data_IF_176959701031
#
_entry.id   IF_176959701031
#
_cell.length_a   1.000
_cell.length_b   1.000
_cell.length_c   1.000
_cell.angle_alpha   90.00
_cell.angle_beta   90.00
_cell.angle_gamma   90.00
#
_symmetry.space_group_name_H-M   'P 1'
#
loop_
_entity.id
_entity.type
_entity.pdbx_description
1 polymer ?
#
# COMPACT_ATOMS: atom_id res chain seq x y z
N UNK A 1 15.35 30.30 13.94
CA UNK A 1 15.31 29.10 14.97
C UNK A 1 13.86 28.48 14.38
N UNK A 2 13.54 27.57 13.65
CA UNK A 2 12.49 26.43 13.53
C UNK A 2 12.47 26.25 15.13
N UNK A 3 10.66 26.00 15.14
CA UNK A 3 9.87 25.93 16.69
C UNK A 3 9.67 24.30 16.38
N UNK A 4 10.21 24.02 17.39
CA UNK A 4 10.62 22.57 17.54
C UNK A 4 8.52 22.47 18.04
N UNK A 5 8.43 21.43 17.07
CA UNK A 5 6.74 20.85 17.61
C UNK A 5 6.57 20.02 18.66
N UNK A 6 5.36 19.98 19.55
CA UNK A 6 5.08 18.92 20.05
C UNK A 6 4.28 17.85 19.20
N UNK A 7 4.20 16.63 19.02
CA UNK A 7 3.75 15.79 18.14
C UNK A 7 3.39 14.88 18.55
N UNK A 8 1.81 14.45 18.40
CA UNK A 8 1.76 13.02 18.40
C UNK A 8 1.34 12.08 17.17
N UNK A 9 1.80 11.29 17.49
CA UNK A 9 1.97 10.50 15.98
C UNK A 9 0.84 9.25 16.10
N UNK A 10 -0.15 8.91 15.03
CA UNK A 10 -0.91 7.96 14.91
C UNK A 10 -0.48 7.11 13.96
N UNK A 11 -0.30 5.84 14.21
CA UNK A 11 0.04 4.20 12.80
C UNK A 11 0.17 3.47 13.64
N UNK A 12 0.01 2.23 12.27
CA UNK A 12 -0.11 0.79 12.76
C UNK A 12 1.26 0.34 12.10
N UNK A 13 1.08 -0.51 10.59
CA UNK A 13 2.30 -1.04 10.06
C UNK A 13 3.67 -0.56 9.96
N UNK A 14 4.51 -1.00 9.39
CA UNK A 14 5.61 -0.69 9.54
C UNK A 14 6.06 0.72 8.48
N UNK A 15 4.96 0.72 7.24
CA UNK A 15 5.23 2.20 6.76
C UNK A 15 4.74 3.23 7.83
N UNK A 16 3.95 2.96 8.90
CA UNK A 16 3.59 4.01 9.86
C UNK A 16 5.32 3.94 10.67
N UNK A 17 6.15 3.11 10.60
CA UNK A 17 6.88 3.11 11.97
C UNK A 17 7.83 3.62 11.01
N UNK A 18 8.42 3.73 10.35
CA UNK A 18 9.50 4.08 9.39
C UNK A 18 9.44 5.68 9.29
N UNK A 19 7.70 6.25 9.02
CA UNK A 19 7.89 7.53 9.55
C UNK A 19 7.87 7.79 10.99
N UNK A 20 7.90 7.38 11.83
CA UNK A 20 8.08 7.44 13.27
C UNK A 20 9.36 7.71 13.76
N UNK A 21 10.07 6.80 13.25
CA UNK A 21 11.46 6.58 13.30
C UNK A 21 12.25 7.88 12.74
N UNK A 22 11.68 8.50 12.02
CA UNK A 22 12.27 10.01 11.01
C UNK A 22 11.93 11.01 12.08
N UNK A 23 10.62 10.68 12.55
CA UNK A 23 10.45 12.07 13.61
C UNK A 23 10.92 11.79 15.00
N UNK A 24 11.26 10.33 15.70
CA UNK A 24 12.24 10.60 16.47
C UNK A 24 13.51 11.35 16.44
N UNK A 25 14.15 10.95 15.24
CA UNK A 25 15.67 11.52 14.96
C UNK A 25 15.12 13.23 14.46
N UNK A 26 14.63 13.72 14.21
CA UNK A 26 14.28 15.18 13.87
C UNK A 26 14.13 16.50 15.09
N UNK A 27 13.87 17.14 15.14
CA UNK A 27 14.36 18.30 16.20
C UNK A 27 12.89 18.35 16.65
N UNK A 28 11.61 17.90 16.33
CA UNK A 28 10.32 18.00 16.97
C UNK A 28 10.19 16.58 18.28
N UNK A 29 9.36 17.29 19.11
CA UNK A 29 9.44 16.22 20.32
C UNK A 29 7.88 15.38 19.91
N UNK A 30 8.13 14.17 20.37
CA UNK A 30 6.64 13.49 19.67
C UNK A 30 6.43 12.99 21.66
N UNK A 31 5.69 13.22 21.41
CA UNK A 31 5.10 13.37 22.87
C UNK A 31 4.10 12.07 23.27
N UNK A 32 3.40 11.60 22.16
CA UNK A 32 2.94 10.11 22.22
C UNK A 32 2.82 9.21 21.49
N UNK A 33 2.03 8.26 20.74
CA UNK A 33 1.77 7.41 20.43
C UNK A 33 0.71 6.86 20.11
N UNK A 34 -0.11 7.05 19.29
CA UNK A 34 -1.23 6.07 18.83
C UNK A 34 -1.21 4.79 18.10
N UNK A 35 -1.71 3.93 18.32
CA UNK A 35 -1.65 3.11 17.64
C UNK A 35 -2.70 1.70 17.77
N UNK A 36 -2.92 0.91 16.80
CA UNK A 36 -3.89 -0.16 16.88
C UNK A 36 -3.96 -1.40 18.18
N UNK A 37 -5.28 -1.78 18.63
CA UNK A 37 -4.46 -2.34 19.70
C UNK A 37 -4.12 -3.84 18.95
N UNK A 38 -2.65 -4.63 20.06
CA UNK A 38 -2.23 -5.74 19.93
C UNK A 38 -3.26 -7.04 19.32
N UNK A 39 -2.98 -7.63 17.87
CA UNK A 39 -3.97 -8.40 17.89
C UNK A 39 -2.88 -10.01 17.57
N UNK A 40 -3.67 -10.94 17.41
CA UNK A 40 -3.00 -12.22 17.12
C UNK A 40 -2.61 -12.34 15.10
N UNK A 41 -1.34 -12.81 15.85
CA UNK A 41 -0.68 -12.77 14.34
C UNK A 41 0.47 -14.00 14.31
N UNK A 42 0.70 -14.24 13.12
CA UNK A 42 1.60 -15.67 12.78
C UNK A 42 0.95 -17.32 13.26
N UNK A 43 1.76 -17.98 12.83
CA UNK A 43 1.57 -19.40 13.25
C UNK A 43 1.60 -19.38 14.82
N UNK A 44 -0.22 -19.74 15.10
CA UNK A 44 -0.53 -20.08 16.52
C UNK A 44 -0.95 -18.49 17.22
N UNK A 45 -1.40 -17.84 16.30
CA UNK A 45 -2.09 -16.63 16.73
C UNK A 45 -1.35 -16.50 18.59
N UNK A 46 -0.42 -15.41 18.17
CA UNK A 46 0.37 -14.87 19.82
C UNK A 46 -0.66 -13.19 19.53
N UNK A 47 -0.65 -12.61 20.76
CA UNK A 47 -0.93 -11.64 20.78
C UNK A 47 0.45 -10.67 20.42
N UNK A 48 0.34 -9.87 18.96
CA UNK A 48 1.65 -9.41 18.36
C UNK A 48 1.45 -7.43 18.72
N UNK A 49 2.49 -6.80 19.05
CA UNK A 49 2.56 -5.72 19.27
C UNK A 49 3.01 -5.13 17.18
N UNK A 50 1.98 -3.70 17.26
CA UNK A 50 2.17 -3.47 15.95
C UNK A 50 3.56 -2.72 16.00
N UNK A 51 4.10 -2.58 14.82
CA UNK A 51 5.72 -2.16 14.30
C UNK A 51 5.46 -0.61 14.80
N UNK A 52 4.43 -0.19 15.22
CA UNK A 52 4.91 1.44 15.36
C UNK A 52 4.81 1.19 17.51
N UNK A 53 4.33 0.45 17.60
CA UNK A 53 4.38 0.23 19.54
C UNK A 53 5.50 -0.53 19.57
N UNK A 54 6.53 -1.06 19.21
CA UNK A 54 7.10 -1.67 19.31
C UNK A 54 8.28 -0.45 19.46
N UNK A 55 8.62 0.05 18.43
CA UNK A 55 9.14 1.20 18.27
C UNK A 55 9.50 2.14 19.17
N UNK A 56 7.70 2.68 19.12
CA UNK A 56 7.58 3.76 20.69
C UNK A 56 7.99 3.29 21.98
N UNK A 57 8.38 2.22 22.31
CA UNK A 57 8.72 1.42 23.48
C UNK A 57 10.04 1.24 23.34
N UNK A 58 11.05 0.85 22.75
CA UNK A 58 12.50 1.21 22.29
C UNK A 58 12.74 2.46 22.78
N UNK A 59 11.76 3.70 22.44
CA UNK A 59 12.42 5.04 22.82
C UNK A 59 11.30 5.98 23.67
N UNK A 60 10.99 4.95 24.70
CA UNK A 60 10.23 5.28 26.04
C UNK A 60 9.34 6.59 25.63
N UNK A 61 8.62 6.46 24.16
CA UNK A 61 7.28 7.25 24.23
C UNK A 61 6.14 6.59 25.18
N UNK A 62 5.06 6.97 25.57
CA UNK A 62 4.45 6.80 26.04
C UNK A 62 3.09 6.10 24.83
N UNK A 63 2.58 5.08 24.95
CA UNK A 63 1.63 4.52 24.21
C UNK A 63 0.06 4.49 24.12
N UNK A 64 -0.68 5.18 23.20
CA UNK A 64 -2.24 4.27 23.28
C UNK A 64 -2.39 3.99 22.67
N UNK A 65 -3.76 2.59 22.97
CA UNK A 65 -4.24 1.86 21.80
C UNK A 65 -5.71 1.80 22.32
N UNK A 66 -6.41 2.78 21.63
CA UNK A 66 -7.91 3.00 21.88
C UNK A 66 -8.60 2.08 20.46
N UNK A 67 -9.26 1.61 21.00
CA UNK A 67 -10.07 0.52 20.18
C UNK A 67 -10.70 1.65 19.17
N UNK A 68 -11.16 3.09 19.39
CA UNK A 68 -11.88 3.66 18.62
C UNK A 68 -11.91 5.07 19.78
N UNK A 69 -12.15 6.14 19.09
CA UNK A 69 -12.34 7.40 19.76
C UNK A 69 -14.05 8.14 19.98
N UNK A 70 -14.87 6.90 20.01
CA UNK A 70 -16.41 7.04 20.82
C UNK A 70 -16.41 7.73 21.99
N UNK A 71 -15.40 6.94 23.21
CA UNK A 71 -15.89 7.17 24.66
C UNK A 71 -15.26 9.04 24.43
N UNK A 72 -15.62 9.58 26.00
CA UNK A 72 -15.26 11.12 26.31
C UNK A 72 -13.90 11.01 26.69
N UNK A 73 -13.72 9.80 27.49
CA UNK A 73 -12.91 9.40 28.19
C UNK A 73 -11.34 9.73 27.48
N UNK A 74 -11.46 8.77 25.90
CA UNK A 74 -10.48 8.72 24.55
C UNK A 74 -9.86 9.77 24.14
N UNK A 75 -11.00 10.67 24.34
CA UNK A 75 -10.96 12.39 23.87
C UNK A 75 -10.55 13.44 24.33
N UNK A 76 -10.84 13.16 26.18
CA UNK A 76 -10.09 13.72 27.40
C UNK A 76 -8.76 13.52 27.26
N UNK A 77 -8.53 12.13 26.73
CA UNK A 77 -6.82 11.91 27.23
C UNK A 77 -6.34 12.44 26.32
N UNK A 78 -6.51 12.22 24.97
CA UNK A 78 -5.80 12.99 23.73
C UNK A 78 -5.79 14.79 24.14
N UNK A 79 -7.01 15.14 24.56
CA UNK A 79 -6.59 16.64 24.49
C UNK A 79 -5.68 17.16 26.05
N UNK A 80 -5.36 16.30 26.56
CA UNK A 80 -5.23 16.52 28.00
C UNK A 80 -3.10 16.32 27.14
N UNK A 81 -3.13 15.97 26.31
CA UNK A 81 -1.30 16.10 25.53
C UNK A 81 -0.93 16.89 25.51
N UNK A 82 -2.31 17.72 25.22
CA UNK A 82 -1.78 19.19 24.65
C UNK A 82 -0.90 19.57 23.65
N UNK A 83 -1.14 18.53 22.90
CA UNK A 83 -0.15 18.37 21.21
C UNK A 83 -0.24 19.90 20.44
N UNK A 84 0.69 20.24 19.58
CA UNK A 84 0.55 21.24 18.41
C UNK A 84 0.00 20.57 17.59
N UNK A 85 0.45 19.29 17.02
CA UNK A 85 -0.01 18.94 15.99
C UNK A 85 0.00 17.27 16.07
N UNK A 86 -0.93 16.88 15.47
CA UNK A 86 -1.24 14.93 14.99
C UNK A 86 -0.94 14.48 13.90
N UNK A 87 -0.07 13.83 13.69
CA UNK A 87 0.43 13.30 12.62
C UNK A 87 -0.19 12.01 12.31
N UNK A 88 -1.11 11.39 11.12
CA UNK A 88 -1.31 10.41 10.95
C UNK A 88 -1.06 9.27 9.66
N UNK A 89 -0.33 8.55 10.15
CA UNK A 89 0.19 7.25 8.80
C UNK A 89 -0.36 6.06 8.87
N UNK A 90 -1.11 5.74 7.73
CA UNK A 90 -1.86 4.56 8.32
C UNK A 90 -1.96 3.52 9.24
N UNK A 91 -3.01 5.00 10.38
CA UNK A 91 -3.43 4.50 11.86
C UNK A 91 -4.54 3.49 11.45
N UNK A 92 -5.36 3.81 10.56
CA UNK A 92 -7.00 2.60 10.90
C UNK A 92 -7.82 2.79 11.49
N UNK A 93 -8.21 3.84 12.12
CA UNK A 93 -9.32 4.42 13.26
C UNK A 93 -9.90 5.32 12.08
N UNK A 94 -11.30 6.19 12.29
CA UNK A 94 -11.71 6.94 12.00
C UNK A 94 -11.38 7.83 12.90
N UNK A 95 -11.27 9.23 12.67
CA UNK A 95 -10.83 10.38 13.78
C UNK A 95 -12.20 11.31 13.47
N UNK A 96 -12.99 11.36 14.68
CA UNK A 96 -14.11 12.51 14.47
C UNK A 96 -13.43 13.63 14.92
N UNK A 97 -14.38 14.62 14.08
CA UNK A 97 -14.09 16.27 13.95
C UNK A 97 -13.20 16.83 14.98
N UNK A 98 -14.06 16.17 16.44
CA UNK A 98 -13.67 16.92 17.97
C UNK A 98 -12.21 16.19 18.24
N UNK A 99 -11.83 15.17 17.39
CA UNK A 99 -10.23 14.52 17.73
C UNK A 99 -9.52 14.96 16.50
N UNK A 100 -10.11 15.53 15.59
CA UNK A 100 -9.08 16.20 14.37
C UNK A 100 -8.85 18.43 14.55
N UNK A 101 -9.96 18.41 15.62
CA UNK A 101 -9.70 19.66 15.88
C UNK A 101 -9.07 20.09 17.45
N UNK A 102 -8.47 19.04 18.06
CA UNK A 102 -7.64 18.88 19.52
C UNK A 102 -6.74 19.10 19.01
N UNK A 103 -5.70 19.10 18.40
CA UNK A 103 -4.45 19.84 18.25
C UNK A 103 -4.31 20.79 17.39
N UNK A 104 -3.55 21.79 18.23
CA UNK A 104 -3.31 23.39 18.05
C UNK A 104 -3.65 23.44 16.42
N UNK A 105 -2.54 22.89 15.79
CA UNK A 105 -2.58 22.83 14.14
C UNK A 105 -3.53 21.55 13.53
N UNK A 106 -4.12 21.33 14.07
CA UNK A 106 -5.00 20.08 13.82
C UNK A 106 -4.30 18.84 13.36
N UNK A 107 -4.98 18.11 12.48
CA UNK A 107 -4.32 16.51 12.33
C UNK A 107 -3.77 16.34 10.87
N UNK A 108 -2.36 16.06 10.00
CA UNK A 108 -2.01 15.73 8.93
C UNK A 108 -1.64 14.19 8.70
N UNK A 109 -2.15 13.62 7.69
CA UNK A 109 -1.73 12.36 7.19
C UNK A 109 -0.95 12.64 5.93
N UNK A 110 0.18 10.95 5.84
CA UNK A 110 0.62 11.08 4.81
C UNK A 110 -0.30 10.04 4.06
N UNK A 111 -0.65 10.38 2.64
CA UNK A 111 -0.94 9.54 1.87
C UNK A 111 -0.53 8.86 0.96
N UNK A 112 -0.51 7.60 1.11
CA UNK A 112 0.27 7.15 -0.79
C UNK A 112 0.24 7.01 -1.58
N UNK A 113 -0.51 8.44 -2.22
CA UNK A 113 -0.76 8.57 -3.44
C UNK A 113 -0.55 10.64 -4.16
N UNK A 114 -1.01 10.70 -5.20
CA UNK A 114 -0.41 11.60 -5.60
C UNK A 114 -1.98 12.45 -5.53
N UNK A 115 -3.13 12.72 -4.41
CA UNK A 115 -3.92 13.79 -4.24
C UNK A 115 -4.08 13.83 -5.59
N UNK A 116 -5.60 14.68 -5.85
CA UNK A 116 -7.10 13.83 -5.45
C UNK A 116 -7.07 12.42 -5.91
N UNK A 117 -5.81 12.09 -6.89
CA UNK A 117 -6.24 10.67 -7.65
C UNK A 117 -5.89 9.61 -6.20
N UNK A 118 -6.55 8.57 -6.32
CA UNK A 118 -6.39 7.24 -5.11
C UNK A 118 -6.86 7.80 -3.81
N UNK A 119 -8.02 8.28 -3.26
CA UNK A 119 -8.18 8.34 -2.55
C UNK A 119 -9.09 7.20 -1.60
N UNK A 120 -8.46 6.54 -0.46
CA UNK A 120 -8.84 5.36 0.22
C UNK A 120 -8.09 3.91 0.85
N UNK A 121 -8.14 3.41 0.75
CA UNK A 121 -7.52 2.12 1.07
C UNK A 121 -6.31 1.70 0.51
N UNK A 122 -6.08 1.43 -0.53
CA UNK A 122 -5.13 0.57 -1.01
C UNK A 122 -4.55 1.56 -2.67
N UNK A 123 -3.94 2.94 -2.11
CA UNK A 123 -4.05 3.47 -3.45
C UNK A 123 -2.67 3.20 -4.29
N UNK A 124 -1.55 2.31 -3.52
CA UNK A 124 -0.09 1.60 -3.88
C UNK A 124 -0.82 0.97 -5.30
N UNK A 125 -1.20 -0.39 -4.93
CA UNK A 125 -1.43 -1.36 -5.28
C UNK A 125 -2.46 -0.83 -6.80
N UNK A 126 -3.50 0.29 -6.52
CA UNK A 126 -4.52 0.95 -7.61
C UNK A 126 -3.92 1.66 -8.51
N UNK A 127 -2.67 2.30 -8.61
CA UNK A 127 -2.02 3.25 -9.61
C UNK A 127 -1.26 2.18 -10.05
N UNK A 128 -0.25 1.00 -9.38
CA UNK A 128 -0.03 0.00 -10.50
C UNK A 128 -1.25 -0.68 -11.27
N UNK A 129 -2.19 -0.83 -11.21
CA UNK A 129 -3.26 -1.51 -11.50
C UNK A 129 -3.71 -1.29 -12.82
N UNK A 130 -3.58 0.17 -12.53
CA UNK A 130 -4.50 1.37 -13.63
C UNK A 130 -3.47 1.43 -14.56
N UNK A 131 -2.10 1.36 -14.36
CA UNK A 131 -0.95 1.37 -15.54
C UNK A 131 -0.62 2.81 -15.36
N UNK A 132 -0.78 3.56 -14.05
CA UNK A 132 -0.16 4.84 -13.93
C UNK A 132 1.61 4.88 -13.97
N UNK A 133 2.05 5.98 -14.65
CA UNK A 133 3.55 6.37 -15.09
C UNK A 133 4.10 6.87 -13.91
N UNK A 134 3.48 7.14 -12.65
CA UNK A 134 4.22 8.00 -11.80
C UNK A 134 3.17 8.10 -10.34
N UNK A 135 3.37 7.89 -9.46
CA UNK A 135 2.97 7.89 -7.81
C UNK A 135 3.74 8.63 -6.71
N UNK A 136 3.20 8.29 -5.68
CA UNK A 136 3.95 9.69 -4.50
C UNK A 136 3.06 9.70 -3.50
N UNK A 137 3.47 10.24 -2.71
CA UNK A 137 2.84 10.64 -1.70
C UNK A 137 2.29 12.06 -1.46
N UNK A 138 1.63 12.51 -0.63
CA UNK A 138 0.25 13.55 -0.48
C UNK A 138 0.44 13.74 1.28
N UNK A 139 0.84 14.74 1.52
CA UNK A 139 0.82 15.59 2.65
C UNK A 139 -0.36 16.52 3.26
N UNK A 140 -1.58 15.65 3.56
CA UNK A 140 -2.40 16.68 3.62
C UNK A 140 -3.07 16.70 5.23
N UNK A 141 -3.56 18.11 4.95
CA UNK A 141 -4.49 18.51 6.41
C UNK A 141 -5.71 17.48 6.20
N UNK A 142 -5.87 16.70 7.65
CA UNK A 142 -6.81 16.04 7.68
C UNK A 142 -8.42 16.77 7.63
N UNK A 143 -9.57 16.28 7.13
CA UNK A 143 -11.40 16.75 7.81
C UNK A 143 -11.52 15.70 7.88
N UNK A 144 -13.15 15.76 7.62
CA UNK A 144 -14.03 14.60 7.80
C UNK A 144 -14.03 13.42 7.10
N UNK A 145 -13.82 14.63 5.48
CA UNK A 145 -14.26 13.46 4.66
C UNK A 145 -12.93 12.41 4.60
N UNK A 146 -13.35 11.28 3.37
CA UNK A 146 -12.10 10.26 2.98
C UNK A 146 -11.17 11.06 2.21
N UNK A 147 -9.70 11.19 2.64
CA UNK A 147 -8.43 11.66 2.32
C UNK A 147 -9.18 13.23 1.16
N UNK A 148 -9.88 13.64 1.55
CA UNK A 148 -10.23 15.62 1.04
C UNK A 148 -9.90 16.61 2.04
N UNK A 149 -8.70 16.26 2.64
CA UNK A 149 -8.32 17.44 3.11
C UNK A 149 -6.94 17.86 2.17
N UNK A 150 -7.02 19.18 2.59
CA UNK A 150 -5.94 20.25 1.55
C UNK A 150 -4.76 19.52 1.66
N UNK A 151 -3.78 20.04 0.57
CA UNK A 151 -3.06 19.19 0.40
C UNK A 151 -1.84 20.11 0.63
N UNK A 152 -0.86 20.16 1.56
CA UNK A 152 0.18 20.66 2.16
C UNK A 152 1.58 20.37 0.87
N UNK A 153 1.50 18.94 1.05
CA UNK A 153 2.66 18.70 0.17
C UNK A 153 2.60 17.49 -0.84
N UNK A 154 3.37 17.51 -1.78
CA UNK A 154 3.22 16.59 -2.60
C UNK A 154 4.69 16.07 -2.87
N UNK A 155 5.45 14.74 -2.97
CA UNK A 155 6.30 13.89 -3.90
C UNK A 155 6.04 13.00 -4.42
N UNK A 156 6.47 13.03 -5.50
CA UNK A 156 6.25 11.70 -6.73
C UNK A 156 7.71 11.64 -7.05
N UNK A 157 7.20 9.97 -7.76
CA UNK A 157 8.64 8.97 -8.02
C UNK A 157 7.97 8.46 -9.40
N UNK A 158 8.47 7.89 -10.14
CA UNK A 158 7.72 6.96 -11.00
C UNK A 158 7.22 6.01 -11.05
N UNK A 159 6.86 5.08 -11.65
CA UNK A 159 6.65 3.71 -11.73
C UNK A 159 7.23 3.14 -12.52
N UNK A 160 8.22 2.04 -12.56
CA UNK A 160 8.55 1.21 -13.13
C UNK A 160 8.20 0.08 -14.13
N UNK A 161 8.41 -0.38 -15.04
CA UNK A 161 7.64 -1.29 -15.58
C UNK A 161 8.14 -3.06 -14.75
N UNK A 162 9.31 -3.01 -13.87
CA UNK A 162 9.67 -4.04 -12.97
C UNK A 162 9.04 -3.65 -11.60
N UNK A 163 8.43 -2.99 -11.08
CA UNK A 163 7.64 -2.48 -9.79
C UNK A 163 6.54 -3.09 -9.48
N UNK A 164 6.49 -3.47 -8.90
CA UNK A 164 4.87 -4.56 -7.86
C UNK A 164 4.70 -3.63 -6.17
N UNK A 165 4.09 -3.95 -5.94
CA UNK A 165 3.20 -2.97 -4.56
C UNK A 165 4.17 -3.48 -3.78
N UNK A 166 5.30 -4.05 -3.10
CA UNK A 166 6.02 -4.97 -2.67
C UNK A 166 6.88 -3.14 -2.75
N UNK A 167 8.00 -3.34 -4.21
CA UNK A 167 8.91 -2.54 -4.19
C UNK A 167 8.47 -1.21 -4.33
N UNK A 168 7.50 -1.08 -5.11
CA UNK A 168 6.70 0.70 -4.56
C UNK A 168 6.42 0.56 -3.12
N UNK A 169 6.06 0.17 -1.80
CA UNK A 169 5.97 0.02 -0.90
C UNK A 169 7.13 1.03 -0.25
N UNK A 170 8.42 -0.09 -0.58
CA UNK A 170 9.39 0.38 -0.03
C UNK A 170 10.08 1.66 -0.58
N UNK A 171 9.91 2.04 -1.90
CA UNK A 171 10.23 3.26 -2.40
C UNK A 171 9.18 4.23 -1.63
N UNK A 172 7.87 4.65 -1.41
CA UNK A 172 7.55 5.16 -0.56
C UNK A 172 7.57 5.52 0.77
N UNK A 173 7.90 4.08 1.18
CA UNK A 173 8.44 3.74 3.17
C UNK A 173 9.79 4.95 2.86
N UNK A 174 10.51 5.14 1.96
CA UNK A 174 11.76 6.29 1.92
C UNK A 174 11.20 7.74 1.44
N UNK A 175 10.68 7.56 0.52
CA UNK A 175 10.06 8.94 0.17
C UNK A 175 8.94 9.54 0.82
N UNK A 176 8.18 9.03 1.88
CA UNK A 176 7.35 9.59 2.85
C UNK A 176 7.96 10.52 3.68
N UNK A 177 8.62 9.50 4.17
CA UNK A 177 9.27 10.43 5.74
C UNK A 177 10.02 11.49 5.34
N UNK A 178 10.60 11.54 4.36
CA UNK A 178 11.53 12.78 3.86
C UNK A 178 10.43 14.26 3.73
N UNK A 179 9.46 13.69 2.52
CA UNK A 179 8.41 14.78 2.38
C UNK A 179 7.60 14.81 3.61
N UNK A 180 7.57 14.41 4.55
CA UNK A 180 6.68 14.42 6.49
C UNK A 180 7.94 15.43 6.80
N UNK A 181 9.43 15.32 6.92
CA UNK A 181 9.85 16.45 7.58
C UNK A 181 9.37 17.34 7.04
N UNK A 182 9.94 17.66 5.20
CA UNK A 182 10.15 18.85 4.62
C UNK A 182 8.91 19.73 5.10
N UNK A 183 7.41 19.03 5.26
CA UNK A 183 6.52 19.75 5.23
C UNK A 183 6.26 20.26 6.69
N UNK A 184 6.87 19.39 7.50
CA UNK A 184 6.83 19.66 9.10
C UNK A 184 7.51 20.95 9.47
N UNK A 185 8.97 21.60 8.43
CA UNK A 185 9.46 22.43 8.51
C UNK A 185 8.69 23.40 8.39
N UNK A 186 7.60 23.39 7.13
CA UNK A 186 6.92 24.61 6.66
C UNK A 186 6.27 25.01 8.00
N UNK A 187 5.37 24.10 8.16
CA UNK A 187 4.62 23.92 9.39
C UNK A 187 4.97 24.92 10.13
N UNK A 188 5.85 24.54 11.16
CA UNK A 188 6.41 24.97 12.39
C UNK A 188 7.26 26.61 11.78
N UNK A 189 7.70 26.93 10.30
CA UNK A 189 7.93 28.27 10.31
C UNK A 189 6.82 29.07 10.05
N UNK A 190 5.42 28.38 9.67
CA UNK A 190 4.36 28.60 9.12
C UNK A 190 4.28 29.47 7.94
N UNK A 191 4.90 28.86 6.80
CA UNK A 191 5.15 28.94 5.83
C UNK A 191 4.24 27.80 4.61
N UNK A 192 4.09 26.60 5.60
CA UNK A 192 3.14 25.59 4.58
C UNK A 192 1.79 26.32 3.80
N UNK A 193 1.71 26.36 2.58
CA UNK A 193 0.68 26.74 1.95
C UNK A 193 -0.60 25.10 1.56
N UNK A 194 -1.20 25.14 1.76
CA UNK A 194 -2.92 24.27 1.85
C UNK A 194 -2.81 24.74 0.28
N UNK A 195 -3.42 23.34 -0.33
CA UNK A 195 -4.08 23.66 -1.95
C UNK A 195 -5.58 22.62 -1.52
N UNK A 196 -6.30 23.16 -2.03
CA UNK A 196 -7.36 22.36 -2.05
C UNK A 196 -7.25 21.35 -2.95
N UNK A 197 -8.12 20.13 -2.86
CA UNK A 197 -8.23 19.24 -3.92
C UNK A 197 -8.85 19.31 -4.96
N UNK A 198 -9.32 19.22 -6.31
CA UNK A 198 -9.80 19.45 -6.81
C UNK A 198 -10.84 18.14 -7.46
N UNK A 199 -12.36 17.84 -6.75
CA UNK A 199 -13.13 16.42 -6.48
C UNK A 199 -13.48 16.12 -7.85
N UNK A 200 -12.91 17.28 -9.09
CA UNK A 200 -13.24 16.24 -10.15
C UNK A 200 -12.23 15.52 -10.93
N UNK A 201 -11.47 15.76 -10.40
CA UNK A 201 -10.23 14.88 -10.76
C UNK A 201 -10.17 13.24 -9.79
N UNK A 202 -10.92 13.42 -8.72
CA UNK A 202 -10.84 12.44 -8.24
C UNK A 202 -11.11 11.26 -8.10
N UNK A 203 -10.37 10.12 -7.70
CA UNK A 203 -10.77 8.96 -7.59
C UNK A 203 -10.97 7.52 -6.65
N UNK A 204 -10.78 6.69 -6.66
CA UNK A 204 -10.87 5.74 -5.47
C UNK A 204 -10.34 4.46 -5.51
N UNK A 205 -9.31 4.27 -4.61
CA UNK A 205 -8.58 3.36 -4.06
C UNK A 205 -9.43 2.47 -3.17
N UNK A 206 -10.20 1.32 -3.73
CA UNK A 206 -11.31 0.28 -3.34
C UNK A 206 -10.08 -0.85 -2.15
N UNK A 207 -10.26 -1.41 -1.48
CA UNK A 207 -9.68 -2.61 -0.73
C UNK A 207 -9.66 -3.42 -1.93
N UNK A 208 -8.43 -4.28 -1.53
CA UNK A 208 -8.33 -5.24 -2.51
C UNK A 208 -9.29 -6.65 -2.05
N UNK A 209 -9.53 -7.51 -2.73
CA UNK A 209 -10.43 -8.26 -2.38
C UNK A 209 -9.35 -9.95 -3.12
N UNK A 210 -9.65 -11.11 -2.32
CA UNK A 210 -8.99 -12.20 -2.78
C UNK A 210 -9.41 -12.88 -4.22
N UNK A 211 -10.60 -12.38 -4.68
CA UNK A 211 -11.90 -12.73 -5.53
C UNK A 211 -10.76 -12.28 -7.27
N UNK A 212 -10.62 -10.91 -6.98
CA UNK A 212 -10.19 -10.00 -7.84
C UNK A 212 -8.79 -10.42 -8.27
N UNK A 213 -8.15 -11.41 -7.51
CA UNK A 213 -7.02 -11.66 -8.20
C UNK A 213 -7.01 -13.37 -8.94
N UNK A 214 -7.80 -13.75 -9.26
CA UNK A 214 -8.52 -14.94 -9.84
C UNK A 214 -7.76 -14.16 -11.74
N UNK A 215 -6.86 -14.89 -12.11
CA UNK A 215 -6.73 -13.92 -13.46
C UNK A 215 -7.74 -14.41 -14.38
N UNK A 216 -8.41 -13.11 -15.60
CA UNK A 216 -9.73 -13.75 -16.30
C UNK A 216 -8.52 -13.29 -17.21
N UNK A 217 -8.65 -14.57 -18.01
CA UNK A 217 -8.13 -14.64 -19.46
C UNK A 217 -8.27 -13.69 -20.58
N UNK A 218 -9.52 -13.34 -20.62
CA UNK A 218 -10.38 -12.74 -21.44
C UNK A 218 -9.89 -10.86 -21.38
N UNK A 219 -9.09 -10.89 -20.11
CA UNK A 219 -8.57 -9.61 -20.40
C UNK A 219 -7.56 -9.19 -21.54
N UNK A 220 -6.83 -8.52 -21.50
CA UNK A 220 -5.35 -7.77 -21.90
C UNK A 220 -4.34 -7.98 -21.28
N UNK A 221 -3.63 -9.24 -22.12
CA UNK A 221 -2.17 -9.41 -21.35
C UNK A 221 -1.71 -8.32 -20.82
N UNK A 222 -1.41 -6.69 -21.06
CA UNK A 222 -0.99 -5.63 -20.24
C UNK A 222 -2.12 -5.97 -18.62
N UNK A 223 -3.05 -5.54 -19.08
CA UNK A 223 -4.00 -5.49 -17.57
C UNK A 223 -3.91 -6.46 -16.96
N UNK A 224 -3.63 -7.91 -17.02
CA UNK A 224 -3.25 -8.91 -16.71
C UNK A 224 -1.77 -9.26 -15.98
N UNK A 225 -0.90 -8.24 -16.73
CA UNK A 225 0.40 -7.71 -16.08
C UNK A 225 1.12 -7.16 -15.05
N UNK A 226 -0.17 -5.90 -14.84
CA UNK A 226 0.18 -5.26 -13.83
C UNK A 226 -1.03 -5.72 -12.60
N UNK A 227 -2.09 -6.33 -12.92
CA UNK A 227 -2.77 -6.75 -12.13
C UNK A 227 -1.80 -8.22 -11.09
N UNK A 228 -0.79 -8.72 -12.22
CA UNK A 228 0.31 -9.66 -11.21
C UNK A 228 1.15 -8.58 -10.25
N UNK A 229 1.42 -7.64 -10.85
CA UNK A 229 2.43 -6.93 -9.84
C UNK A 229 1.85 -5.97 -9.22
N UNK A 230 0.44 -5.54 -9.30
CA UNK A 230 -0.27 -4.99 -8.23
C UNK A 230 -0.71 -5.33 -6.97
N UNK A 231 -1.00 -6.87 -7.30
CA UNK A 231 -1.14 -8.08 -6.68
C UNK A 231 -0.62 -8.86 -5.40
N UNK A 232 1.02 -8.40 -5.78
CA UNK A 232 2.16 -9.03 -5.31
C UNK A 232 2.81 -7.85 -4.02
N UNK A 233 2.77 -8.40 -2.58
CA UNK A 233 2.87 -9.73 -2.20
C UNK A 233 1.54 -10.26 -1.72
N UNK A 234 0.28 -9.32 -2.07
CA UNK A 234 -1.12 -9.98 -1.66
C UNK A 234 -2.45 -8.78 -2.42
N UNK A 235 -3.03 -9.79 -2.74
CA UNK A 235 -3.42 -10.91 -2.48
C UNK A 235 -2.83 -12.06 -3.41
N UNK A 236 -2.21 -11.72 -4.25
CA UNK A 236 -1.32 -12.94 -5.30
C UNK A 236 -2.19 -13.13 -6.61
N UNK A 237 -1.86 -12.59 -7.67
CA UNK A 237 -2.56 -13.00 -9.01
C UNK A 237 -2.65 -14.79 -8.90
N UNK A 238 -3.31 -15.45 -9.30
CA UNK A 238 -3.42 -16.71 -9.53
C UNK A 238 -4.16 -16.91 -10.38
N UNK A 239 -4.38 -18.27 -11.08
CA UNK A 239 -4.99 -19.43 -11.55
C UNK A 239 -5.37 -20.85 -11.55
N UNK A 240 -6.24 -21.20 -12.08
CA UNK A 240 -6.27 -23.34 -11.52
C UNK A 240 -5.73 -23.87 -12.41
N UNK A 241 -4.75 -25.06 -12.77
CA UNK A 241 -4.38 -25.91 -13.11
C UNK A 241 -4.30 -27.34 -12.35
N UNK A 242 -4.82 -28.35 -12.78
CA UNK A 242 -4.76 -29.82 -11.91
C UNK A 242 -5.35 -29.79 -11.14
N UNK A 243 -6.33 -28.92 -10.67
CA UNK A 243 -7.02 -28.93 -9.46
C UNK A 243 -6.34 -28.03 -8.18
N UNK A 244 -5.28 -27.24 -8.63
CA UNK A 244 -4.71 -26.56 -7.74
C UNK A 244 -4.49 -24.98 -8.38
N UNK A 245 -4.43 -24.19 -7.67
CA UNK A 245 -4.22 -23.05 -7.11
C UNK A 245 -3.11 -22.65 -6.96
N UNK A 246 -2.36 -21.71 -8.48
CA UNK A 246 -1.65 -21.57 -8.79
C UNK A 246 -1.05 -19.84 -8.86
N UNK A 247 -0.50 -19.49 -8.18
CA UNK A 247 0.58 -17.89 -8.25
C UNK A 247 1.36 -17.42 -8.93
N UNK A 248 0.78 -16.40 -9.48
CA UNK A 248 2.05 -15.79 -10.56
C UNK A 248 2.74 -14.88 -9.50
N UNK A 249 4.01 -15.30 -9.65
CA UNK A 249 5.02 -14.14 -9.22
C UNK A 249 5.53 -12.94 -10.50
N UNK A 250 5.57 -13.58 -11.42
CA UNK A 250 6.46 -12.89 -12.43
C UNK A 250 6.04 -12.95 -13.64
N UNK A 251 5.47 -12.11 -14.64
CA UNK A 251 4.92 -12.55 -16.42
C UNK A 251 5.30 -11.11 -16.82
N UNK A 252 5.56 -11.63 -18.00
CA UNK A 252 5.32 -10.22 -19.18
C UNK A 252 4.83 -10.60 -20.68
N UNK A 253 4.34 -9.65 -21.57
CA UNK A 253 3.79 -9.28 -22.07
C UNK A 253 4.57 -9.59 -23.31
N UNK A 254 4.10 -10.57 -24.38
CA UNK A 254 4.63 -10.30 -25.87
C UNK A 254 2.96 -9.95 -26.84
N UNK A 255 3.46 -9.02 -27.66
CA UNK A 255 2.10 -8.49 -28.52
C UNK A 255 1.77 -9.07 -29.66
N UNK A 256 2.45 -10.52 -29.85
CA UNK A 256 1.77 -11.52 -30.97
C UNK A 256 1.01 -11.45 -30.83
N UNK A 257 -0.40 -11.29 -32.08
CA UNK A 257 -1.48 -11.77 -32.40
C UNK A 257 -1.84 -13.71 -32.31
N UNK A 258 -2.58 -13.58 -31.46
CA UNK A 258 -3.31 -15.58 -31.46
C UNK A 258 -4.38 -15.39 -32.04
N UNK A 259 -4.77 -16.86 -32.45
CA UNK A 259 -5.86 -16.99 -32.74
C UNK A 259 -6.76 -17.64 -31.81
N UNK A 260 -6.14 -18.39 -31.00
CA UNK A 260 -6.73 -19.74 -29.79
C UNK A 260 -7.41 -18.14 -29.16
N UNK A 261 -8.41 -19.43 -28.36
CA UNK A 261 -9.38 -18.74 -26.91
C UNK A 261 -8.46 -18.51 -25.70
N UNK A 262 -8.71 -17.57 -25.18
CA UNK A 262 -8.15 -16.33 -23.64
C UNK A 262 -7.82 -17.70 -22.86
N UNK A 263 -7.25 -18.00 -22.20
CA UNK A 263 -6.51 -19.25 -21.02
C UNK A 263 -6.21 -20.01 -22.06
N UNK A 264 -5.84 -20.76 -23.32
CA UNK A 264 -4.96 -21.40 -24.08
C UNK A 264 -3.66 -21.34 -24.01
N UNK A 265 -2.90 -22.24 -23.63
CA UNK A 265 -1.24 -22.08 -23.88
C UNK A 265 -1.01 -22.67 -24.92
N UNK A 266 0.19 -21.59 -25.99
CA UNK A 266 0.29 -21.77 -27.11
C UNK A 266 1.56 -21.87 -27.16
N UNK A 267 2.83 -22.12 -25.92
CA UNK A 267 4.25 -22.48 -26.27
C UNK A 267 4.45 -22.58 -24.59
N UNK A 268 5.24 -23.76 -24.12
CA UNK A 268 5.49 -23.95 -23.23
C UNK A 268 6.87 -24.51 -22.67
N UNK A 269 8.08 -23.88 -22.57
CA UNK A 269 9.34 -24.10 -22.28
C UNK A 269 10.53 -23.17 -21.49
N UNK A 270 11.44 -23.48 -21.48
CA UNK A 270 12.22 -22.70 -20.86
C UNK A 270 12.31 -21.11 -20.72
N UNK A 271 11.97 -20.49 -21.76
CA UNK A 271 11.27 -19.23 -21.70
C UNK A 271 10.18 -18.53 -20.67
N UNK A 272 9.29 -19.62 -20.97
CA UNK A 272 7.86 -19.60 -20.46
C UNK A 272 6.88 -20.28 -20.41
N UNK A 273 5.25 -19.97 -20.29
CA UNK A 273 4.62 -20.89 -20.31
C UNK A 273 3.82 -19.69 -20.93
N UNK A 274 3.89 -19.24 -22.35
CA UNK A 274 2.51 -18.41 -23.56
C UNK A 274 1.64 -18.62 -23.08
N UNK A 275 0.72 -18.06 -22.57
CA UNK A 275 -0.94 -17.96 -22.84
C UNK A 275 -1.74 -16.86 -23.51
N UNK A 276 -2.35 -17.34 -24.39
CA UNK A 276 -3.13 -17.10 -25.07
C UNK A 276 -4.05 -15.86 -24.28
N UNK A 277 -4.89 -14.52 -24.28
CA UNK A 277 -5.50 -13.67 -23.79
C UNK A 277 -6.23 -12.95 -24.72
N UNK A 278 -7.01 -11.94 -23.76
CA UNK A 278 -8.27 -11.15 -24.52
C UNK A 278 -7.64 -10.49 -25.96
N UNK A 279 -6.33 -9.99 -25.32
CA UNK A 279 -5.35 -9.50 -26.40
C UNK A 279 -4.00 -9.39 -26.11
N UNK A 280 -3.38 -9.96 -26.87
CA UNK A 280 -2.08 -10.33 -27.03
C UNK A 280 -1.86 -11.53 -26.26
N UNK A 281 -0.32 -11.86 -25.91
CA UNK A 281 0.38 -13.16 -25.06
C UNK A 281 0.97 -12.20 -23.57
N UNK A 282 0.25 -13.58 -22.53
CA UNK A 282 0.85 -13.20 -21.12
C UNK A 282 2.35 -14.50 -21.43
N UNK A 283 3.22 -13.89 -21.21
CA UNK A 283 4.35 -15.04 -20.95
C UNK A 283 4.60 -15.37 -19.23
N UNK A 284 3.98 -16.58 -18.67
CA UNK A 284 4.52 -17.23 -16.96
C UNK A 284 5.84 -17.17 -17.22
N UNK A 285 7.00 -16.44 -16.09
CA UNK A 285 7.90 -16.67 -15.74
C UNK A 285 8.47 -17.02 -14.73
N UNK A 286 7.37 -17.02 -13.46
CA UNK A 286 7.92 -17.51 -12.44
C UNK A 286 6.58 -17.24 -11.22
N UNK A 287 6.22 -19.02 -10.66
CA UNK A 287 5.11 -19.93 -10.73
C UNK A 287 5.21 -20.45 -9.25
N UNK A 288 4.14 -19.94 -8.51
CA UNK A 288 4.26 -20.35 -6.92
C UNK A 288 2.91 -22.00 -6.93
N UNK A 289 3.47 -23.17 -6.57
CA UNK A 289 2.13 -24.45 -6.40
C UNK A 289 2.28 -23.76 -4.86
N UNK A 290 1.27 -24.62 -4.39
CA UNK A 290 0.85 -24.59 -3.22
C UNK A 290 1.87 -25.09 -2.35
N UNK A 291 2.20 -24.34 -1.40
CA UNK A 291 2.90 -25.41 -0.48
C UNK A 291 4.12 -25.39 -0.72
N UNK A 292 5.07 -24.65 -1.59
CA UNK A 292 6.29 -24.89 -2.59
C UNK A 292 6.50 -23.21 -2.55
N UNK A 293 7.61 -23.31 -2.55
CA UNK A 293 8.57 -21.49 -3.42
C UNK A 293 7.71 -21.64 -4.35
N UNK A 294 7.97 -20.14 -4.50
CA UNK A 294 7.99 -19.94 -6.35
C UNK A 294 9.48 -20.01 -6.82
N UNK A 295 9.06 -20.44 -7.93
CA UNK A 295 10.42 -20.92 -9.05
C UNK A 295 10.05 -20.60 -10.38
N UNK A 296 11.33 -20.38 -11.33
CA UNK A 296 10.93 -20.36 -12.65
C UNK A 296 10.33 -21.33 -13.34
N UNK A 297 9.28 -20.77 -14.43
CA UNK A 297 8.80 -21.81 -14.98
C UNK A 297 9.55 -22.75 -15.53
N UNK A 298 10.72 -22.92 -15.84
CA UNK A 298 11.94 -23.75 -16.36
C UNK A 298 11.27 -24.96 -15.39
N UNK A 299 11.83 -24.88 -13.66
CA UNK A 299 11.85 -25.94 -12.73
C UNK A 299 10.45 -26.31 -12.39
N UNK A 300 9.41 -25.49 -12.39
CA UNK A 300 7.81 -25.79 -12.55
C UNK A 300 7.45 -27.58 -13.80
N UNK A 301 8.24 -26.78 -14.91
CA UNK A 301 8.05 -27.17 -16.25
C UNK A 301 8.49 -28.96 -16.41
N UNK A 302 9.65 -28.72 -15.68
CA UNK A 302 10.88 -30.06 -15.03
C UNK A 302 9.91 -30.90 -13.99
N UNK A 303 8.90 -30.57 -13.33
CA UNK A 303 8.78 -31.19 -12.35
C UNK A 303 6.81 -31.73 -12.78
N UNK A 304 6.74 -30.67 -13.53
CA UNK A 304 4.48 -30.61 -14.26
C UNK A 304 4.52 -30.57 -15.28
N UNK A 305 5.08 -30.91 -16.40
CA UNK A 305 5.16 -30.65 -17.82
C UNK A 305 3.74 -30.84 -18.20
N UNK A 306 3.42 -32.16 -17.42
CA UNK A 306 1.92 -32.13 -18.01
C UNK A 306 0.51 -31.29 -18.03
N UNK A 307 1.01 -30.80 -16.59
CA UNK A 307 -0.01 -29.55 -16.43
C UNK A 307 0.03 -28.47 -17.29
N UNK A 308 0.87 -28.14 -18.27
CA UNK A 308 0.97 -26.92 -19.21
C UNK A 308 1.61 -27.52 -20.34
N UNK A 309 0.31 -28.73 -20.95
CA UNK A 309 0.79 -28.78 -22.63
C UNK A 309 0.14 -28.24 -22.99
N UNK A 310 0.84 -27.86 -24.21
CA UNK A 310 0.45 -27.16 -25.44
C UNK A 310 -1.10 -27.41 -26.15
N UNK A 311 -1.77 -26.44 -26.35
CA UNK A 311 -3.67 -26.37 -26.39
C UNK A 311 -4.52 -26.82 -25.06
N UNK A 312 -3.96 -26.84 -24.22
CA UNK A 312 -4.67 -26.73 -23.03
C UNK A 312 -5.18 -25.43 -22.52
N UNK A 313 -6.33 -25.52 -21.82
CA UNK A 313 -6.96 -24.16 -21.39
C UNK A 313 -6.28 -24.42 -19.90
N UNK A 314 -6.04 -22.89 -19.18
CA UNK A 314 -5.83 -22.23 -17.71
C UNK A 314 -7.40 -22.26 -17.42
N UNK A 315 -7.99 -21.85 -16.34
CA UNK A 315 -8.98 -21.56 -15.93
C UNK A 315 -8.94 -20.32 -14.80
#
# INVERSE_FOLDING_TARGET
>A
MSQSLRIVFAGTPDFAARHLAALLSSEHEIIAVYTQPDRPAGRGKKLTASPVKTLALEHNVPVYQPENFKSDESKQQLAALNADLMVVVAYGLLLPKVVLDTPKLGCINVHGSILPHWRGAAPIQRSIWAGDSETGVTIMQMDVGLDTGDMLKIATLPIEASDTSASMYDKLAELGPQALLECLQDIAQGTAVAVKQDDGLANYAHKLSKEEARINWSDAATHIERCIRAFNPWPMSHFEVAENSIKVWQARVETQAVTQAPGTIVQADKSGIYVATGQGVLVLESLQIPGKKALPVQDILNARADWFSVGSQLN
#
